data_IF_336859912528
#
_entry.id   IF_336859912528
#
_cell.length_a   1.000
_cell.length_b   1.000
_cell.length_c   1.000
_cell.angle_alpha   90.00
_cell.angle_beta   90.00
_cell.angle_gamma   90.00
#
_symmetry.space_group_name_H-M   'P 1'
#
loop_
_entity.id
_entity.type
_entity.pdbx_description
1 polymer ?
#
# COMPACT_ATOMS: atom_id res chain seq x y z
N UNK A 1 -2.47 -10.26 -11.16
CA UNK A 1 -1.43 -11.78 -11.38
C UNK A 1 -1.45 -11.15 -9.49
N UNK A 2 -0.94 -11.74 -8.71
CA UNK A 2 -0.65 -11.64 -7.04
C UNK A 2 1.02 -11.89 -6.52
N UNK A 3 1.27 -10.87 -5.88
CA UNK A 3 2.56 -10.59 -6.01
C UNK A 3 3.38 -11.50 -4.79
N UNK A 4 2.50 -12.09 -3.33
CA UNK A 4 2.22 -12.49 -2.24
C UNK A 4 1.85 -13.47 -2.61
N UNK A 5 2.19 -14.55 -3.71
CA UNK A 5 0.98 -16.09 -3.40
C UNK A 5 0.94 -16.93 -2.26
N UNK A 6 1.89 -16.73 -1.42
CA UNK A 6 2.04 -17.87 -0.35
C UNK A 6 1.71 -16.98 0.79
N UNK A 7 1.16 -15.70 1.08
CA UNK A 7 0.61 -15.25 2.09
C UNK A 7 -0.76 -15.35 2.11
N UNK A 8 -1.40 -15.39 2.98
CA UNK A 8 -3.09 -15.80 3.58
C UNK A 8 -3.14 -14.25 3.64
N UNK A 9 -4.31 -13.88 3.84
CA UNK A 9 -5.23 -12.61 4.90
C UNK A 9 -4.82 -12.90 5.82
N UNK A 10 -3.77 -12.29 6.64
CA UNK A 10 -3.45 -12.34 8.02
C UNK A 10 -4.69 -12.01 9.11
N UNK A 11 -4.83 -13.15 10.09
CA UNK A 11 -6.15 -12.41 10.70
C UNK A 11 -5.37 -12.99 12.10
N UNK A 12 -6.37 -12.51 13.69
CA UNK A 12 -6.08 -12.34 14.64
C UNK A 12 -5.86 -13.74 15.33
N UNK A 13 -5.30 -14.51 16.04
CA UNK A 13 -5.12 -15.68 16.48
C UNK A 13 -5.01 -15.79 17.81
N UNK A 14 -4.86 -14.74 18.37
CA UNK A 14 -4.58 -14.39 20.19
C UNK A 14 -3.24 -14.68 20.71
N UNK A 15 -2.82 -14.69 21.79
CA UNK A 15 -1.40 -14.32 22.09
C UNK A 15 -0.82 -15.58 22.09
N UNK A 16 -1.24 -16.34 22.24
CA UNK A 16 -0.76 -18.07 22.15
C UNK A 16 -0.19 -18.18 20.79
N UNK A 17 -0.83 -18.12 19.63
CA UNK A 17 -0.38 -18.34 18.58
C UNK A 17 1.07 -18.17 18.39
N UNK A 18 1.42 -19.32 17.22
CA UNK A 18 3.26 -19.56 16.96
C UNK A 18 3.07 -19.15 15.71
N UNK A 19 2.19 -19.29 15.07
CA UNK A 19 1.88 -18.58 13.56
C UNK A 19 2.82 -17.45 13.48
N UNK A 20 3.47 -17.50 12.45
CA UNK A 20 3.98 -16.18 12.31
C UNK A 20 3.56 -14.94 11.58
N UNK A 21 2.51 -15.53 10.59
CA UNK A 21 1.33 -14.45 9.92
C UNK A 21 -0.20 -14.78 10.67
N UNK A 22 0.10 -14.18 11.97
CA UNK A 22 -1.21 -13.93 12.45
C UNK A 22 -1.10 -12.66 13.31
N UNK A 23 -1.92 -11.87 13.59
CA UNK A 23 -2.52 -10.85 14.59
C UNK A 23 -2.05 -11.50 15.95
N UNK A 24 -1.58 -11.30 16.96
CA UNK A 24 -1.30 -11.75 18.61
C UNK A 24 -2.36 -10.88 19.43
N UNK A 25 -2.11 -9.84 19.02
CA UNK A 25 -2.83 -8.54 19.87
C UNK A 25 -4.27 -7.58 19.28
N UNK A 26 -3.97 -7.75 17.72
CA UNK A 26 -5.15 -7.13 17.20
C UNK A 26 -5.64 -7.50 16.67
N UNK A 27 -6.93 -7.04 17.29
CA UNK A 27 -8.43 -7.96 16.83
C UNK A 27 -9.12 -6.67 15.92
N UNK A 28 -9.22 -6.76 14.84
CA UNK A 28 -10.38 -5.55 14.14
C UNK A 28 -11.47 -5.21 14.51
N UNK A 29 -12.11 -6.51 15.27
CA UNK A 29 -14.12 -6.10 15.68
C UNK A 29 -13.49 -6.18 17.07
N UNK A 30 -12.45 -6.16 17.94
CA UNK A 30 -12.49 -6.09 19.57
C UNK A 30 -12.83 -4.77 19.94
N UNK A 31 -14.03 -4.45 20.74
CA UNK A 31 -14.43 -3.27 21.45
C UNK A 31 -13.62 -3.20 22.76
N UNK A 32 -13.00 -2.18 22.31
CA UNK A 32 -12.13 -1.52 23.54
C UNK A 32 -12.53 -0.18 23.61
N UNK A 33 -12.97 0.68 24.86
CA UNK A 33 -13.45 1.53 25.85
C UNK A 33 -14.93 2.37 24.39
N UNK A 34 -15.45 1.35 23.83
CA UNK A 34 -16.75 2.03 23.01
C UNK A 34 -17.16 1.81 21.54
N UNK A 35 -15.53 1.59 21.29
CA UNK A 35 -14.84 1.24 19.75
C UNK A 35 -14.36 0.16 19.35
N UNK A 36 -14.41 -0.46 18.25
CA UNK A 36 -13.58 -1.39 18.00
C UNK A 36 -12.04 -0.63 17.63
N UNK A 37 -10.99 -2.11 17.91
CA UNK A 37 -9.46 -1.68 17.43
C UNK A 37 -9.16 -1.14 16.26
N UNK A 38 -10.10 -1.28 15.40
CA UNK A 38 -9.52 -1.05 14.37
C UNK A 38 -10.19 0.73 13.91
N UNK A 39 -11.31 1.18 14.64
CA UNK A 39 -11.82 2.23 14.74
C UNK A 39 -10.82 3.18 15.80
N UNK A 40 -10.03 2.50 16.63
CA UNK A 40 -9.56 3.58 17.76
C UNK A 40 -7.90 3.50 16.69
N UNK A 41 -7.20 2.65 16.18
CA UNK A 41 -5.95 2.65 15.83
C UNK A 41 -5.62 3.19 14.56
N UNK A 42 -6.94 3.03 13.60
CA UNK A 42 -6.86 3.24 12.11
C UNK A 42 -5.32 3.19 11.64
N UNK A 43 -4.78 2.07 11.65
CA UNK A 43 -3.16 1.92 10.93
C UNK A 43 -3.59 2.11 9.43
N UNK A 44 -2.22 2.86 8.80
CA UNK A 44 -2.43 3.06 7.58
C UNK A 44 -0.79 2.73 7.10
N UNK A 45 -0.98 2.20 5.76
CA UNK A 45 0.68 1.66 5.03
C UNK A 45 1.45 2.89 4.02
N UNK A 46 2.57 3.13 4.70
CA UNK A 46 3.16 4.59 4.17
C UNK A 46 3.55 3.90 2.88
N UNK A 47 3.03 3.88 1.62
CA UNK A 47 3.72 3.72 -0.15
C UNK A 47 5.08 3.70 -0.07
N UNK A 48 5.91 4.60 0.60
CA UNK A 48 7.53 5.09 0.23
C UNK A 48 7.69 3.74 0.82
N UNK A 49 8.15 3.72 1.81
CA UNK A 49 8.63 2.58 3.08
C UNK A 49 8.21 1.19 2.21
N UNK A 50 7.17 1.13 2.00
CA UNK A 50 6.30 -0.06 1.93
C UNK A 50 6.68 -0.34 0.38
N UNK A 51 6.31 0.31 -0.53
CA UNK A 51 6.79 -0.15 -1.86
C UNK A 51 8.07 0.38 -2.64
N UNK A 52 8.32 1.62 -2.41
CA UNK A 52 9.85 2.39 -3.38
C UNK A 52 11.03 2.11 -2.66
N UNK A 53 11.08 1.92 -1.19
CA UNK A 53 12.35 1.84 -0.54
C UNK A 53 13.30 1.05 -0.95
N UNK A 54 14.32 0.92 -1.84
CA UNK A 54 15.03 -0.12 -2.39
C UNK A 54 16.05 -1.05 -1.46
N UNK A 55 16.06 -0.28 0.04
CA UNK A 55 16.91 -0.73 1.09
C UNK A 55 18.22 0.39 0.91
N UNK A 56 18.83 1.04 -0.15
CA UNK A 56 20.03 1.69 -0.02
C UNK A 56 19.98 2.48 1.04
N UNK A 57 21.31 2.71 1.46
CA UNK A 57 21.68 3.75 2.53
C UNK A 57 22.36 4.65 1.98
N UNK A 58 23.18 5.19 3.16
CA UNK A 58 24.89 6.31 2.87
C UNK A 58 25.96 5.58 2.75
N UNK A 59 25.79 4.69 3.05
CA UNK A 59 27.21 3.79 2.72
C UNK A 59 26.87 2.31 2.03
N UNK A 60 25.83 2.13 1.26
CA UNK A 60 25.38 0.93 0.61
C UNK A 60 24.47 0.88 -0.38
N UNK A 61 24.48 0.23 -1.56
CA UNK A 61 23.56 0.07 -2.61
C UNK A 61 22.47 -0.33 -2.20
N UNK A 62 21.53 -0.55 -3.02
CA UNK A 62 19.94 -1.30 -2.71
C UNK A 62 20.21 -2.88 -2.65
N UNK A 63 19.42 -3.64 -2.04
CA UNK A 63 18.95 -4.77 -1.62
C UNK A 63 17.86 -5.62 -1.52
N UNK A 64 16.80 -4.38 -1.61
CA UNK A 64 15.54 -5.65 -1.99
C UNK A 64 15.27 -5.69 -3.47
N UNK A 65 15.09 -6.77 -3.50
CA UNK A 65 14.71 -7.53 -5.18
C UNK A 65 12.94 -7.59 -5.17
N UNK A 66 12.66 -6.90 -5.61
CA UNK A 66 10.63 -6.89 -5.80
C UNK A 66 10.43 -7.27 -7.07
N UNK A 67 9.09 -7.74 -7.32
CA UNK A 67 8.77 -8.21 -8.62
C UNK A 67 8.52 -7.08 -9.60
N UNK A 68 7.84 -6.11 -8.91
CA UNK A 68 7.20 -4.78 -9.46
C UNK A 68 8.31 -3.90 -9.91
N UNK A 69 9.35 -4.38 -9.24
CA UNK A 69 10.72 -3.14 -9.94
C UNK A 69 11.89 -4.22 -11.29
N UNK A 70 11.31 -5.72 -10.79
CA UNK A 70 12.25 -6.04 -12.16
C UNK A 70 11.65 -6.50 -13.39
N UNK A 71 10.41 -6.51 -13.57
CA UNK A 71 9.88 -6.89 -14.72
C UNK A 71 10.17 -6.17 -15.92
N UNK A 72 10.75 -4.64 -15.73
CA UNK A 72 10.97 -4.43 -17.11
C UNK A 72 9.80 -3.29 -17.68
N UNK A 73 9.53 -2.86 -18.26
CA UNK A 73 8.57 -2.09 -18.58
C UNK A 73 8.86 -0.55 -18.76
N UNK A 74 8.06 0.72 -18.91
CA UNK A 74 8.31 1.81 -18.58
C UNK A 74 8.15 2.01 -16.98
N UNK A 75 8.58 3.58 -16.73
CA UNK A 75 8.08 4.20 -15.82
C UNK A 75 7.40 3.87 -15.05
N UNK A 76 6.15 4.51 -15.89
CA UNK A 76 4.79 4.25 -15.63
C UNK A 76 3.87 3.16 -15.58
N UNK A 77 4.77 2.05 -16.11
CA UNK A 77 4.36 0.47 -15.93
C UNK A 77 4.71 -0.19 -14.74
N UNK A 78 5.96 0.69 -14.25
CA UNK A 78 6.26 0.23 -12.55
C UNK A 78 5.32 0.91 -11.75
N UNK A 79 4.89 2.00 -12.25
CA UNK A 79 3.91 2.74 -11.09
C UNK A 79 2.41 1.94 -11.09
N UNK A 80 2.02 1.70 -12.24
CA UNK A 80 1.07 0.47 -12.09
C UNK A 80 0.76 -0.67 -11.12
N UNK A 81 2.01 -1.34 -11.52
CA UNK A 81 2.51 -2.81 -10.74
C UNK A 81 2.40 -2.49 -9.04
N UNK A 82 3.31 -1.22 -8.80
CA UNK A 82 3.74 -0.73 -7.14
C UNK A 82 2.32 -0.54 -7.34
N UNK A 83 1.19 0.27 -7.42
CA UNK A 83 -0.26 -0.07 -6.68
C UNK A 83 -1.06 -1.10 -6.49
N UNK A 84 -0.83 -2.12 -7.70
CA UNK A 84 -1.38 -3.01 -7.85
C UNK A 84 -1.08 -3.90 -6.55
N UNK A 85 0.48 -4.60 -6.03
CA UNK A 85 1.40 -4.86 -5.19
C UNK A 85 0.97 -3.93 -3.77
N UNK A 86 0.80 -2.65 -3.57
CA UNK A 86 0.66 -1.98 -2.84
C UNK A 86 -1.09 -2.38 -2.14
N UNK A 87 -1.89 -2.29 -2.61
CA UNK A 87 -3.35 -2.77 -2.29
C UNK A 87 -3.51 -4.37 -2.29
N UNK A 88 -2.55 -5.47 -2.78
CA UNK A 88 -2.74 -6.41 -2.64
C UNK A 88 -2.00 -6.75 -0.68
N UNK A 89 -0.63 -6.08 -0.49
CA UNK A 89 -0.57 -5.87 1.12
C UNK A 89 -1.40 -5.34 1.54
N UNK A 90 -2.37 -4.35 1.39
CA UNK A 90 -3.19 -3.56 2.28
C UNK A 90 -4.23 -4.60 2.63
N UNK A 91 -4.81 -5.28 1.14
CA UNK A 91 -5.80 -6.31 1.59
C UNK A 91 -5.42 -7.74 2.86
N UNK A 92 -4.29 -8.23 2.27
CA UNK A 92 -3.63 -8.74 3.29
C UNK A 92 -3.71 -8.95 4.74
N UNK A 93 -3.45 -7.37 4.97
CA UNK A 93 -2.90 -6.90 6.64
C UNK A 93 -4.48 -6.57 7.06
N UNK A 94 -5.37 -6.28 5.88
CA UNK A 94 -7.19 -6.05 6.83
C UNK A 94 -6.63 -4.47 6.99
N UNK A 95 -5.80 -3.58 6.19
CA UNK A 95 -5.59 -2.16 6.45
C UNK A 95 -6.45 -1.26 5.78
N UNK A 96 -7.06 0.27 6.29
CA UNK A 96 -7.88 0.56 5.47
C UNK A 96 -7.58 1.95 5.23
N UNK A 97 -5.71 2.47 5.54
CA UNK A 97 -5.93 3.77 5.09
C UNK A 97 -4.17 3.57 4.90
N UNK A 98 -4.14 4.83 3.93
CA UNK A 98 -2.44 4.78 3.04
C UNK A 98 -2.46 5.97 2.90
N UNK A 99 -1.04 6.29 2.88
CA UNK A 99 0.13 7.65 2.74
C UNK A 99 0.92 7.69 1.69
N UNK A 100 0.80 8.74 0.65
CA UNK A 100 1.58 8.93 -0.29
C UNK A 100 2.45 10.08 -0.35
N UNK A 101 3.51 10.28 -0.91
CA UNK A 101 3.83 11.67 -1.77
C UNK A 101 3.56 11.47 -3.10
N UNK A 102 3.35 12.33 -3.92
CA UNK A 102 3.15 12.30 -5.44
C UNK A 102 4.27 11.62 -6.09
N UNK A 103 5.37 11.85 -5.57
CA UNK A 103 6.72 11.48 -6.74
C UNK A 103 6.47 9.97 -5.55
N UNK A 104 6.17 9.27 -5.14
CA UNK A 104 6.27 7.80 -4.91
C UNK A 104 5.14 7.08 -6.03
N UNK A 105 4.07 8.02 -6.12
CA UNK A 105 3.25 6.91 -7.06
C UNK A 105 3.18 7.16 -8.39
N UNK A 106 4.08 8.32 -9.08
CA UNK A 106 3.78 8.72 -10.37
C UNK A 106 5.71 9.03 -10.42
N UNK A 107 6.07 8.97 -11.80
CA UNK A 107 7.14 9.09 -12.44
C UNK A 107 7.02 10.37 -13.17
N UNK A 108 8.20 10.72 -11.93
CA UNK A 108 8.69 13.24 -12.79
C UNK A 108 8.52 12.96 -14.47
N UNK A 109 8.92 12.18 -14.92
CA UNK A 109 9.04 12.04 -17.10
C UNK A 109 9.57 13.25 -16.96
N UNK A 110 10.00 13.76 -17.89
CA UNK A 110 10.79 15.03 -18.87
C UNK A 110 10.19 16.41 -18.57
N UNK A 111 9.04 16.99 -17.67
CA UNK A 111 8.38 18.05 -17.71
C UNK A 111 7.44 17.71 -16.60
N UNK A 112 7.03 19.09 -16.00
CA UNK A 112 6.64 19.38 -15.11
C UNK A 112 4.75 18.97 -16.01
N UNK A 113 4.43 18.87 -16.99
CA UNK A 113 3.52 18.33 -17.78
C UNK A 113 3.14 16.87 -18.05
N UNK A 114 4.27 16.44 -18.06
CA UNK A 114 4.22 14.84 -18.20
C UNK A 114 4.06 14.78 -16.44
N UNK A 115 5.05 14.96 -15.74
CA UNK A 115 4.71 14.47 -14.40
C UNK A 115 2.80 14.35 -14.25
N UNK A 116 2.40 15.63 -13.96
CA UNK A 116 0.62 15.89 -13.92
C UNK A 116 0.28 14.97 -14.65
N UNK A 117 0.25 14.93 -16.14
CA UNK A 117 -0.39 13.78 -16.68
C UNK A 117 -0.09 12.21 -16.00
N UNK A 118 1.41 12.03 -15.89
CA UNK A 118 1.25 10.34 -14.91
C UNK A 118 0.78 10.52 -13.57
N UNK A 119 0.31 11.59 -13.12
CA UNK A 119 -0.16 11.37 -11.91
C UNK A 119 -1.54 11.50 -11.49
N UNK A 120 -2.09 12.07 -12.71
CA UNK A 120 -3.62 11.98 -13.24
C UNK A 120 -3.92 10.17 -13.27
N UNK A 121 -3.29 9.65 -13.99
CA UNK A 121 -3.13 8.61 -14.45
C UNK A 121 -3.16 7.20 -13.20
N UNK A 122 -2.35 7.62 -12.70
CA UNK A 122 -1.96 6.68 -11.48
C UNK A 122 -3.03 7.24 -10.24
N UNK A 123 -3.27 8.14 -10.15
CA UNK A 123 -4.80 8.39 -9.39
C UNK A 123 -5.91 8.18 -9.51
N UNK A 124 -6.09 7.98 -10.69
CA UNK A 124 -7.18 6.99 -11.35
C UNK A 124 -7.35 5.64 -11.18
N UNK A 125 -6.05 5.22 -11.48
CA UNK A 125 -6.04 3.40 -11.07
C UNK A 125 -6.10 3.07 -9.89
N UNK A 126 -5.80 4.28 -8.68
CA UNK A 126 -5.54 4.08 -7.19
C UNK A 126 -6.93 4.02 -6.72
N UNK A 127 -8.23 4.73 -7.44
CA UNK A 127 -9.25 5.07 -7.28
C UNK A 127 -9.75 4.18 -7.88
N UNK A 128 -9.58 3.48 -8.91
CA UNK A 128 -10.05 2.25 -9.38
C UNK A 128 -10.40 1.15 -8.21
N UNK A 129 -8.69 0.95 -7.86
CA UNK A 129 -8.60 0.13 -6.71
C UNK A 129 -9.33 0.34 -5.24
N UNK A 130 -10.02 1.53 -5.17
CA UNK A 130 -10.30 1.82 -3.66
C UNK A 130 -11.87 1.13 -4.14
N UNK A 131 -12.34 1.64 -5.70
CA UNK A 131 -13.66 0.64 -5.72
C UNK A 131 -13.59 -0.37 -5.76
N UNK A 132 -13.25 -0.87 -6.55
CA UNK A 132 -13.33 -2.54 -6.65
C UNK A 132 -13.01 -2.89 -4.87
N UNK A 133 -12.46 -2.44 -3.99
CA UNK A 133 -12.29 -3.06 -2.85
C UNK A 133 -13.34 -2.99 -1.97
N UNK A 134 -13.63 -1.85 -2.11
CA UNK A 134 -15.11 -1.18 -1.30
C UNK A 134 -16.23 -2.14 -1.50
N UNK A 135 -16.38 -2.31 -3.00
CA UNK A 135 -17.38 -3.20 -3.78
C UNK A 135 -17.48 -4.69 -2.85
N UNK A 136 -16.20 -5.51 -2.78
CA UNK A 136 -15.74 -6.87 -2.59
C UNK A 136 -16.03 -7.04 -1.14
N UNK A 137 -15.81 -5.84 -0.36
CA UNK A 137 -15.75 -5.22 1.20
C UNK A 137 -17.00 -5.52 1.60
N UNK A 138 -18.01 -4.81 0.89
CA UNK A 138 -19.36 -3.90 1.41
C UNK A 138 -19.00 -3.19 2.61
N UNK A 139 -17.96 -2.45 3.14
CA UNK A 139 -17.54 -1.62 4.00
C UNK A 139 -17.33 -0.18 3.46
N UNK A 140 -16.55 0.56 3.91
CA UNK A 140 -15.66 1.62 3.38
C UNK A 140 -14.35 1.78 2.78
N UNK A 141 -14.01 0.94 2.29
CA UNK A 141 -12.93 0.47 1.66
C UNK A 141 -11.39 1.09 2.35
N UNK A 142 -10.66 0.82 1.44
CA UNK A 142 -9.23 1.42 1.84
C UNK A 142 -9.35 3.44 1.30
N UNK A 143 -8.86 3.70 2.06
CA UNK A 143 -8.72 5.38 2.13
C UNK A 143 -7.69 5.93 1.96
N UNK A 144 -6.92 6.88 1.38
CA UNK A 144 -5.94 7.73 1.20
C UNK A 144 -6.45 8.93 2.67
N UNK A 145 -5.42 8.65 3.41
CA UNK A 145 -5.72 9.80 4.29
C UNK A 145 -4.69 10.69 4.79
N UNK A 146 -3.72 10.86 4.02
CA UNK A 146 -2.41 12.09 3.54
C UNK A 146 -2.04 11.82 2.12
N UNK A 147 -1.98 12.75 1.98
CA UNK A 147 -0.89 13.20 0.32
C UNK A 147 -0.09 14.41 0.33
N UNK A 148 1.33 13.98 0.40
CA UNK A 148 1.94 15.50 0.34
C UNK A 148 2.72 15.70 -0.89
N UNK A 149 1.91 16.77 -1.75
CA UNK A 149 2.58 17.13 -2.82
C UNK A 149 3.55 17.69 -2.92
N UNK A 150 4.98 17.36 -3.35
CA UNK A 150 5.94 18.56 -4.02
C UNK A 150 5.83 19.35 -4.81
N UNK A 151 5.52 20.48 -4.72
CA UNK A 151 5.87 21.85 -5.50
C UNK A 151 7.30 21.41 -6.08
N UNK A 152 7.71 20.69 -7.45
CA UNK A 152 8.98 20.36 -8.30
C UNK A 152 9.02 21.71 -8.95
#
# INVERSE_FOLDING_TARGET
MAYFNDIAPIKYEGTKTKNMFAFRHYNPEEVVAGKTMEEQLHFALAFWHTITMDGADPFGSATMERPWDLEGGSELDRAHRRVDAFFEIAEKLGVKYYCFHDIDIAPKGNSLKEFYANLDEITDHLLEKQKKQKQALNSSGIRQICSQTHVI
#
